data_IF_425339090211
#
_entry.id   IF_425339090211
#
_cell.length_a   1.000
_cell.length_b   1.000
_cell.length_c   1.000
_cell.angle_alpha   90.00
_cell.angle_beta   90.00
_cell.angle_gamma   90.00
#
_symmetry.space_group_name_H-M   'P 1'
#
loop_
_entity.id
_entity.type
_entity.pdbx_description
1 polymer ?
#
# COMPACT_ATOMS: atom_id res chain seq x y z
N UNK A 1 15.57 -15.03 -20.67
CA UNK A 1 15.07 -13.99 -20.41
C UNK A 1 15.80 -12.91 -20.07
N UNK A 2 17.31 -13.28 -19.67
CA UNK A 2 18.44 -12.15 -18.64
C UNK A 2 18.68 -11.80 -20.09
N UNK A 3 18.73 -12.69 -21.24
CA UNK A 3 19.71 -12.09 -22.77
C UNK A 3 19.39 -10.81 -23.40
N UNK A 4 18.23 -10.51 -22.90
CA UNK A 4 17.83 -9.43 -23.50
C UNK A 4 17.82 -8.02 -22.48
N UNK A 5 18.65 -8.49 -21.36
CA UNK A 5 18.68 -7.06 -19.96
C UNK A 5 19.76 -6.11 -20.34
N UNK A 6 20.64 -6.65 -21.20
CA UNK A 6 21.81 -5.61 -21.88
C UNK A 6 21.41 -4.49 -22.95
N UNK A 7 20.23 -5.35 -23.41
CA UNK A 7 19.59 -4.57 -24.63
C UNK A 7 18.48 -3.40 -24.22
N UNK A 8 17.75 -3.95 -23.46
CA UNK A 8 16.85 -2.99 -22.33
C UNK A 8 17.49 -1.79 -21.80
N UNK A 9 18.25 -1.87 -21.09
CA UNK A 9 19.33 -1.28 -20.19
C UNK A 9 19.86 -0.23 -21.16
N UNK A 10 20.56 -0.69 -22.46
CA UNK A 10 20.82 0.14 -23.32
C UNK A 10 19.82 1.04 -24.26
N UNK A 11 18.87 0.74 -24.09
CA UNK A 11 17.41 1.57 -24.65
C UNK A 11 16.72 2.06 -23.50
N UNK A 12 16.96 2.14 -22.61
CA UNK A 12 16.44 3.23 -21.25
C UNK A 12 18.01 3.77 -21.06
N UNK A 13 19.17 3.73 -21.39
CA UNK A 13 20.09 4.56 -21.50
C UNK A 13 19.92 5.57 -22.54
N UNK A 14 19.52 5.29 -24.01
CA UNK A 14 19.53 5.95 -24.98
C UNK A 14 17.65 6.72 -24.67
N UNK A 15 17.13 6.33 -24.19
CA UNK A 15 15.74 7.16 -23.55
C UNK A 15 15.92 8.15 -22.60
N UNK A 16 16.80 8.06 -21.53
CA UNK A 16 17.27 8.68 -20.26
C UNK A 16 18.11 10.17 -21.24
N UNK A 17 19.14 9.28 -21.68
CA UNK A 17 20.08 10.71 -22.08
C UNK A 17 19.05 11.42 -23.34
N UNK A 18 18.24 10.97 -23.97
CA UNK A 18 17.17 12.18 -24.50
C UNK A 18 16.36 12.84 -23.61
N UNK A 19 16.08 12.41 -21.59
CA UNK A 19 15.62 13.30 -21.10
C UNK A 19 16.71 14.14 -20.50
N UNK A 20 18.24 14.37 -20.92
CA UNK A 20 18.74 14.89 -20.18
C UNK A 20 19.89 14.51 -18.98
N UNK A 21 19.77 13.19 -19.11
CA UNK A 21 20.43 12.19 -17.96
C UNK A 21 21.73 12.15 -17.95
N UNK A 22 22.33 12.82 -19.40
CA UNK A 22 23.40 12.43 -19.79
C UNK A 22 24.94 12.45 -18.66
N UNK A 23 24.83 13.05 -17.71
CA UNK A 23 26.22 13.47 -16.84
C UNK A 23 25.44 12.32 -15.69
N UNK A 24 24.32 12.45 -15.32
CA UNK A 24 24.30 11.86 -13.98
C UNK A 24 23.81 10.29 -13.92
N UNK A 25 23.83 9.62 -14.75
CA UNK A 25 23.57 8.01 -15.04
C UNK A 25 22.07 7.65 -14.40
N UNK A 26 20.98 8.66 -14.27
CA UNK A 26 19.81 8.55 -13.56
C UNK A 26 18.74 9.76 -13.43
N UNK A 27 17.71 9.83 -12.82
CA UNK A 27 16.65 10.98 -13.40
C UNK A 27 16.38 11.29 -11.87
N UNK A 28 15.55 12.94 -11.76
CA UNK A 28 15.28 13.24 -10.20
C UNK A 28 13.91 12.75 -11.20
N UNK A 29 12.76 12.96 -9.59
CA UNK A 29 10.98 13.19 -9.85
C UNK A 29 10.96 14.06 -10.43
N UNK A 30 11.39 15.63 -10.89
CA UNK A 30 11.35 16.63 -12.05
C UNK A 30 11.32 16.23 -13.35
N UNK A 31 12.76 15.55 -13.52
CA UNK A 31 13.10 15.44 -14.82
C UNK A 31 11.89 14.10 -15.36
N UNK A 32 11.35 12.98 -14.40
CA UNK A 32 10.47 11.61 -14.74
C UNK A 32 8.75 12.77 -15.36
N UNK A 33 8.89 13.55 -14.19
CA UNK A 33 7.65 14.34 -14.26
C UNK A 33 7.20 15.40 -15.94
N UNK A 34 8.03 15.48 -15.94
CA UNK A 34 8.15 16.29 -17.68
C UNK A 34 8.01 15.11 -18.58
N UNK A 35 8.81 14.16 -18.41
CA UNK A 35 9.11 12.93 -19.58
C UNK A 35 8.15 12.24 -19.66
N UNK A 36 7.38 12.03 -18.33
CA UNK A 36 6.53 10.65 -18.21
C UNK A 36 5.60 10.19 -19.23
N UNK A 37 4.75 11.89 -20.02
CA UNK A 37 3.53 11.71 -21.19
C UNK A 37 4.36 12.06 -21.99
N UNK A 38 5.89 11.57 -22.13
CA UNK A 38 6.44 11.86 -24.04
C UNK A 38 6.14 10.59 -24.56
N UNK A 39 5.85 10.21 -26.00
CA UNK A 39 5.56 9.27 -26.53
C UNK A 39 6.48 8.08 -26.40
N UNK A 40 8.06 8.47 -26.14
CA UNK A 40 9.05 7.78 -26.07
C UNK A 40 8.86 6.44 -24.73
N UNK A 41 8.24 7.37 -24.23
CA UNK A 41 8.20 6.52 -22.57
C UNK A 41 6.87 5.91 -22.54
N UNK A 42 5.90 6.39 -22.74
CA UNK A 42 4.45 5.94 -22.80
C UNK A 42 4.56 4.10 -23.67
N UNK A 43 5.42 4.39 -24.85
CA UNK A 43 5.63 3.45 -26.06
C UNK A 43 6.51 2.06 -24.59
N UNK A 44 7.80 2.99 -24.41
CA UNK A 44 8.80 1.61 -23.51
C UNK A 44 7.48 0.98 -22.16
N UNK A 45 6.76 1.96 -21.65
CA UNK A 45 5.96 1.34 -20.54
C UNK A 45 4.84 0.10 -21.17
N UNK A 46 4.60 0.32 -22.17
CA UNK A 46 3.62 -0.20 -22.88
C UNK A 46 4.59 -2.09 -23.48
N UNK A 47 5.49 -1.22 -23.63
CA UNK A 47 6.22 -3.06 -24.14
C UNK A 47 6.89 -3.18 -22.80
N UNK A 48 6.82 -3.07 -21.82
CA UNK A 48 6.79 -3.48 -20.20
C UNK A 48 5.54 -4.44 -19.67
N UNK A 49 4.14 -3.56 -20.27
CA UNK A 49 2.82 -4.15 -19.74
C UNK A 49 2.98 -3.03 -18.61
N UNK A 50 3.13 -1.76 -18.34
CA UNK A 50 3.29 -0.95 -16.83
C UNK A 50 2.14 -0.17 -17.77
N UNK A 51 0.99 0.23 -16.85
CA UNK A 51 -0.03 1.48 -16.76
C UNK A 51 0.69 2.33 -15.58
N UNK A 52 0.76 3.24 -16.02
CA UNK A 52 1.35 3.93 -15.25
C UNK A 52 0.41 5.60 -14.72
N UNK A 53 -0.97 5.41 -14.05
CA UNK A 53 -1.29 6.13 -13.90
C UNK A 53 -1.13 7.54 -12.66
N UNK A 54 -0.41 6.98 -12.14
CA UNK A 54 0.33 7.69 -10.68
C UNK A 54 1.57 8.26 -10.78
N UNK A 55 2.19 8.90 -11.64
CA UNK A 55 4.00 8.95 -11.68
C UNK A 55 4.95 9.36 -10.17
N UNK A 56 3.95 10.05 -9.24
CA UNK A 56 4.45 10.12 -8.07
C UNK A 56 4.87 8.86 -6.90
N UNK A 57 3.47 8.25 -7.11
CA UNK A 57 3.88 6.97 -6.33
C UNK A 57 4.96 5.90 -6.73
N UNK A 58 4.56 5.79 -8.63
CA UNK A 58 5.49 4.89 -9.16
C UNK A 58 6.81 4.96 -8.61
N UNK A 59 7.36 6.49 -8.61
CA UNK A 59 8.77 6.88 -8.89
C UNK A 59 9.44 6.92 -7.21
N UNK A 60 8.68 7.01 -6.38
CA UNK A 60 8.94 6.71 -5.18
C UNK A 60 8.90 5.01 -5.25
N UNK A 61 8.53 4.23 -5.71
CA UNK A 61 8.69 2.81 -5.20
C UNK A 61 9.90 2.17 -6.20
N UNK A 62 10.53 3.58 -7.23
CA UNK A 62 11.96 3.18 -7.84
C UNK A 62 12.74 3.47 -6.88
N UNK A 63 12.54 4.83 -6.35
CA UNK A 63 13.54 5.76 -5.37
C UNK A 63 13.42 4.97 -4.03
N UNK A 64 14.32 3.69 -3.81
CA UNK A 64 14.09 2.80 -2.80
C UNK A 64 14.96 3.55 -1.21
N UNK A 65 16.06 4.25 -1.69
CA UNK A 65 16.82 4.65 -0.56
C UNK A 65 16.45 6.08 -0.50
N UNK A 66 15.40 6.70 -0.96
CA UNK A 66 14.77 7.87 -0.96
C UNK A 66 15.35 9.18 -1.07
N UNK A 67 16.62 9.13 -1.69
CA UNK A 67 17.65 10.36 -2.15
C UNK A 67 16.95 10.79 -3.09
N UNK A 68 15.59 10.86 -3.55
CA UNK A 68 14.89 11.33 -4.98
C UNK A 68 15.58 11.56 -5.90
N UNK A 69 16.52 10.25 -6.33
CA UNK A 69 17.24 10.39 -7.12
C UNK A 69 17.22 8.95 -7.75
N UNK A 70 16.74 8.28 -9.14
CA UNK A 70 17.00 7.11 -9.46
C UNK A 70 17.90 6.89 -10.24
N UNK A 71 18.59 5.78 -10.46
CA UNK A 71 19.51 5.33 -11.30
C UNK A 71 18.55 4.18 -12.34
N UNK A 72 19.43 4.46 -13.54
CA UNK A 72 18.78 3.94 -14.94
C UNK A 72 18.71 2.30 -14.47
N UNK A 73 19.49 1.34 -13.67
CA UNK A 73 19.61 0.31 -13.22
C UNK A 73 18.42 0.18 -12.13
N UNK A 74 18.22 0.86 -11.23
CA UNK A 74 17.10 0.61 -10.30
C UNK A 74 15.94 0.75 -11.08
N UNK A 75 15.81 2.27 -11.69
CA UNK A 75 14.75 2.27 -12.52
C UNK A 75 14.12 1.01 -13.49
N UNK A 76 15.28 0.05 -14.15
CA UNK A 76 15.02 -1.13 -15.28
C UNK A 76 14.47 -2.07 -13.89
N UNK A 77 15.10 -2.26 -13.02
CA UNK A 77 15.00 -3.38 -11.90
C UNK A 77 13.83 -3.06 -11.55
N UNK A 78 13.26 -1.79 -11.08
CA UNK A 78 11.85 -1.56 -10.43
C UNK A 78 10.31 -1.95 -11.67
N UNK A 79 11.58 -1.08 -12.78
CA UNK A 79 10.37 -1.18 -13.98
C UNK A 79 9.81 -3.38 -14.10
N UNK A 80 11.14 -4.38 -14.39
CA UNK A 80 11.15 -5.19 -14.48
C UNK A 80 9.89 -6.07 -13.07
N UNK A 81 10.23 -5.33 -12.03
CA UNK A 81 9.80 -5.46 -10.68
C UNK A 81 7.84 -5.65 -11.07
N UNK A 82 7.51 -4.27 -11.69
CA UNK A 82 6.40 -4.08 -11.79
C UNK A 82 5.71 -4.61 -13.20
N UNK A 83 6.54 -5.02 -14.03
CA UNK A 83 5.90 -5.92 -15.01
C UNK A 83 6.26 -7.22 -15.17
N UNK A 84 4.69 -7.53 -15.47
CA UNK A 84 4.48 -9.32 -15.62
C UNK A 84 3.06 -9.99 -14.73
N UNK A 85 2.53 -10.91 -15.72
CA UNK A 85 1.64 -11.63 -14.68
C UNK A 85 1.49 -12.41 -13.54
N UNK A 86 2.71 -12.55 -13.44
CA UNK A 86 2.80 -13.00 -11.62
C UNK A 86 2.32 -12.18 -10.47
N UNK A 87 2.60 -10.49 -10.91
CA UNK A 87 2.08 -9.57 -10.04
C UNK A 87 0.68 -9.42 -10.13
N UNK A 88 -0.08 -9.58 -11.10
CA UNK A 88 -1.96 -9.62 -11.20
C UNK A 88 -2.22 -10.76 -10.29
N UNK A 89 -1.68 -11.82 -10.44
CA UNK A 89 -2.23 -13.19 -9.56
C UNK A 89 -1.42 -12.72 -7.97
N UNK A 90 -0.38 -12.27 -7.66
CA UNK A 90 -0.13 -11.78 -6.24
C UNK A 90 -0.44 -10.75 -5.84
N UNK A 91 -1.12 -9.39 -6.55
CA UNK A 91 -1.57 -8.30 -6.14
C UNK A 91 -3.56 -8.71 -5.97
N UNK A 92 -4.30 -9.51 -6.81
CA UNK A 92 -4.99 -10.05 -6.67
C UNK A 92 -5.66 -11.25 -5.32
N UNK A 93 -4.24 -11.90 -4.68
CA UNK A 93 -4.56 -12.58 -3.87
C UNK A 93 -4.37 -11.75 -2.35
N UNK A 94 -3.49 -11.07 -2.39
CA UNK A 94 -3.40 -9.35 -1.39
C UNK A 94 -4.95 -8.81 -1.35
N UNK A 95 -5.77 -8.54 -2.31
CA UNK A 95 -6.97 -8.32 -2.56
C UNK A 95 -7.50 -8.58 -1.71
N UNK A 96 -7.85 -10.55 -2.18
CA UNK A 96 -8.76 -10.69 -1.53
C UNK A 96 -8.10 -11.58 -0.04
N UNK A 97 -7.06 -11.52 0.22
CA UNK A 97 -6.82 -11.48 1.96
C UNK A 97 -7.05 -10.57 2.59
N UNK A 98 -6.91 -9.67 2.14
CA UNK A 98 -7.60 -8.31 2.95
C UNK A 98 -8.63 -8.03 2.77
N UNK A 99 -9.62 -8.25 2.26
CA UNK A 99 -11.21 -8.62 1.73
C UNK A 99 -11.65 -9.16 2.87
N UNK A 100 -11.05 -10.48 2.89
CA UNK A 100 -11.25 -11.95 3.88
C UNK A 100 -10.72 -10.84 5.68
N UNK A 101 -10.17 -10.45 5.45
CA UNK A 101 -9.64 -9.74 6.85
C UNK A 101 -10.50 -9.17 7.43
N UNK A 102 -10.75 -7.79 6.33
CA UNK A 102 -11.68 -6.70 6.84
C UNK A 102 -13.16 -7.66 7.00
N UNK A 103 -13.82 -8.51 6.33
CA UNK A 103 -15.08 -9.12 6.52
C UNK A 103 -14.79 -9.95 7.95
N UNK A 104 -13.51 -10.39 8.51
CA UNK A 104 -13.03 -11.57 9.31
C UNK A 104 -13.52 -10.28 10.88
N UNK A 105 -12.76 -9.01 10.64
CA UNK A 105 -12.36 -7.71 11.85
C UNK A 105 -14.31 -7.54 11.33
N UNK A 106 -15.18 -7.30 11.04
CA UNK A 106 -16.31 -6.70 10.88
C UNK A 106 -17.08 -7.83 12.27
N UNK A 107 -16.75 -9.36 11.72
CA UNK A 107 -17.87 -10.08 12.78
C UNK A 107 -17.10 -10.14 14.06
N UNK A 108 -15.63 -9.74 14.38
CA UNK A 108 -15.28 -10.03 15.42
C UNK A 108 -15.16 -8.81 16.80
N UNK A 109 -15.09 -7.60 15.35
CA UNK A 109 -15.99 -6.34 16.34
C UNK A 109 -17.34 -6.38 16.57
N UNK A 110 -18.62 -7.05 15.85
CA UNK A 110 -20.04 -7.36 16.51
C UNK A 110 -19.56 -8.10 17.83
N UNK A 111 -18.90 -9.58 17.60
CA UNK A 111 -18.68 -10.43 18.59
C UNK A 111 -18.31 -9.30 20.42
N UNK A 112 -17.18 -8.73 19.73
CA UNK A 112 -16.38 -7.92 21.14
C UNK A 112 -17.68 -7.06 21.63
N UNK A 113 -18.16 -6.16 20.54
CA UNK A 113 -19.49 -5.30 21.23
C UNK A 113 -20.54 -5.67 22.17
N UNK A 114 -21.26 -7.48 21.26
CA UNK A 114 -21.74 -8.16 22.31
C UNK A 114 -21.62 -8.33 23.88
N UNK A 115 -20.37 -8.82 24.01
CA UNK A 115 -19.75 -9.56 25.41
C UNK A 115 -19.36 -8.10 26.02
N UNK A 116 -18.97 -6.97 25.48
CA UNK A 116 -19.06 -5.77 26.24
C UNK A 116 -20.55 -5.32 26.46
N UNK A 117 -21.31 -5.61 26.23
CA UNK A 117 -22.72 -5.10 26.37
C UNK A 117 -22.95 -5.82 27.25
N UNK A 118 -22.96 -7.20 27.70
CA UNK A 118 -23.41 -7.74 28.50
C UNK A 118 -22.57 -7.45 29.70
N UNK A 119 -21.20 -7.83 29.59
CA UNK A 119 -20.29 -7.54 30.62
C UNK A 119 -20.98 -5.87 31.45
N UNK A 120 -21.59 -5.02 30.58
CA UNK A 120 -21.47 -3.54 31.11
C UNK A 120 -22.75 -3.60 31.75
N UNK A 121 -24.12 -4.28 31.12
CA UNK A 121 -25.10 -4.91 31.91
C UNK A 121 -25.54 -5.33 33.00
N UNK A 122 -24.36 -6.61 33.14
CA UNK A 122 -24.34 -7.32 34.60
C UNK A 122 -23.43 -6.23 35.34
N UNK A 123 -22.85 -5.24 35.29
CA UNK A 123 -22.20 -4.61 36.07
C UNK A 123 -23.42 -3.28 36.38
N UNK A 124 -24.06 -2.48 36.04
CA UNK A 124 -25.49 -2.20 36.07
C UNK A 124 -26.09 -2.40 37.02
N UNK A 125 -26.66 -4.00 37.13
CA UNK A 125 -27.43 -4.87 37.64
C UNK A 125 -27.46 -5.17 38.98
N UNK A 126 -25.44 -5.02 39.03
CA UNK A 126 -24.84 -5.12 40.66
C UNK A 126 -24.97 -4.20 41.24
N UNK A 127 -24.25 -3.06 40.64
CA UNK A 127 -24.65 -1.67 41.40
C UNK A 127 -25.82 -1.70 41.99
N UNK A 128 -27.12 -1.79 41.25
CA UNK A 128 -28.61 -1.61 41.59
C UNK A 128 -29.13 -2.42 42.68
N UNK A 129 -28.35 -3.36 42.65
CA UNK A 129 -28.65 -4.49 44.08
C UNK A 129 -27.70 -3.95 44.92
N UNK A 130 -26.64 -3.40 44.67
CA UNK A 130 -25.89 -2.62 46.00
C UNK A 130 -26.80 -1.73 46.93
N UNK A 131 -26.90 -0.44 45.43
CA UNK A 131 -27.65 0.59 46.18
C UNK A 131 -29.21 0.39 47.01
N UNK A 132 -30.05 -1.12 46.26
CA UNK A 132 -30.52 -1.23 47.15
C UNK A 132 -30.61 -1.86 48.10
N UNK A 133 -29.77 -2.98 48.70
CA UNK A 133 -29.49 -3.30 49.94
C UNK A 133 -28.87 -2.28 51.05
N UNK A 134 -28.04 -1.13 50.49
CA UNK A 134 -27.97 0.10 51.42
C UNK A 134 -28.80 1.03 51.51
N UNK A 135 -29.92 0.90 51.23
CA UNK A 135 -31.27 1.49 51.15
C UNK A 135 -32.28 0.50 52.28
N UNK A 136 -32.13 -0.47 52.17
CA UNK A 136 -32.48 -1.17 52.90
C UNK A 136 -32.44 -1.82 54.15
N UNK A 137 -31.27 -1.54 55.09
CA UNK A 137 -30.22 -1.54 56.09
C UNK A 137 -30.74 -0.45 56.81
N UNK A 138 -31.18 0.58 55.80
CA UNK A 138 -31.81 1.86 56.61
C UNK A 138 -32.92 2.02 57.71
N UNK A 139 -33.75 0.81 57.08
CA UNK A 139 -35.43 0.86 57.76
C UNK A 139 -35.47 0.05 58.43
N UNK A 140 -34.80 -1.32 59.12
CA UNK A 140 -34.72 -1.93 60.63
C UNK A 140 -34.33 -1.43 61.82
N UNK A 141 -33.72 -0.01 62.03
CA UNK A 141 -33.36 0.75 62.71
C UNK A 141 -34.44 1.26 63.67
N UNK A 142 -35.54 1.68 63.27
CA UNK A 142 -36.75 1.76 64.15
C UNK A 142 -37.86 1.38 64.59
#
# INVERSE_FOLDING_TARGET
MLDNKESHLQKLRTLFSKMGAEEAGGITFGMFEEKINSQAVREYFETLGLDVWDPWSFFKLLDSDGGGFVEVEEFFLGCLRFSGAAKAMDVGKLIQDQTWLIRSQGRFQRYMEDELCQVKDGLTTMADVLSAMSRGVSCTQL
#
